data_IF_699830121497
#
_entry.id   IF_699830121497
#
_cell.length_a   1.000
_cell.length_b   1.000
_cell.length_c   1.000
_cell.angle_alpha   90.00
_cell.angle_beta   90.00
_cell.angle_gamma   90.00
#
_symmetry.space_group_name_H-M   'P 1'
#
loop_
_entity.id
_entity.type
_entity.pdbx_description
1 polymer ?
#
# COMPACT_ATOMS: atom_id res chain seq x y z
N UNK A 1 1.13 1.78 -1.25
CA UNK A 1 0.73 0.45 -1.68
C UNK A 1 1.77 -0.33 -2.15
N UNK A 2 3.02 -0.09 -2.05
CA UNK A 2 4.36 -1.15 -2.38
C UNK A 2 4.65 -1.59 -0.95
N UNK A 3 4.34 -1.54 -0.11
CA UNK A 3 4.36 -2.63 1.34
C UNK A 3 3.58 -3.89 1.51
N UNK A 4 2.70 -3.32 0.91
CA UNK A 4 1.59 -4.34 0.94
C UNK A 4 1.65 -5.58 -0.40
N UNK A 5 2.30 -4.60 -1.26
CA UNK A 5 2.62 -6.25 -2.71
C UNK A 5 3.88 -6.53 -2.34
N UNK A 6 4.29 -5.95 -1.45
CA UNK A 6 5.68 -6.86 -0.81
C UNK A 6 5.07 -7.80 0.22
N UNK A 7 4.46 -7.85 0.62
CA UNK A 7 3.66 -8.54 2.15
C UNK A 7 3.18 -9.64 0.90
N UNK A 8 2.54 -9.36 0.24
CA UNK A 8 2.03 -10.61 -1.09
C UNK A 8 2.71 -11.56 -1.89
N UNK A 9 3.57 -10.66 -2.41
CA UNK A 9 5.10 -11.55 -2.62
C UNK A 9 5.23 -12.57 -2.21
N UNK A 10 5.77 -12.18 -0.53
CA UNK A 10 6.81 -12.59 0.19
C UNK A 10 5.66 -13.89 0.89
N UNK A 11 4.33 -13.90 1.03
CA UNK A 11 3.37 -14.96 1.19
C UNK A 11 3.19 -16.03 -0.11
N UNK A 12 3.24 -15.25 -0.96
CA UNK A 12 3.02 -16.59 -2.05
C UNK A 12 4.41 -17.30 -2.12
N UNK A 13 5.79 -16.49 -1.91
CA UNK A 13 6.88 -17.23 -1.69
C UNK A 13 6.87 -18.28 -0.80
N UNK A 14 6.32 -17.98 0.55
CA UNK A 14 6.58 -18.94 1.50
C UNK A 14 5.68 -20.08 1.26
N UNK A 15 4.66 -19.84 1.02
CA UNK A 15 3.52 -21.11 0.64
C UNK A 15 3.97 -22.18 0.10
N UNK A 16 4.46 -21.25 -1.33
CA UNK A 16 5.29 -22.05 -2.49
C UNK A 16 5.93 -22.98 -1.90
N UNK A 17 7.05 -22.46 -0.67
CA UNK A 17 8.17 -23.34 -0.68
C UNK A 17 7.68 -24.37 0.10
N UNK A 18 6.62 -24.19 1.05
CA UNK A 18 6.09 -25.43 2.11
C UNK A 18 5.12 -26.09 1.56
N UNK A 19 5.12 -26.23 0.41
CA UNK A 19 4.29 -27.01 -0.59
C UNK A 19 4.69 -27.68 -1.56
N UNK A 20 6.46 -27.16 -2.05
CA UNK A 20 7.39 -27.50 -2.70
C UNK A 20 6.68 -27.20 -4.10
N UNK A 21 6.57 -26.37 -4.15
CA UNK A 21 6.10 -26.03 -5.77
C UNK A 21 7.09 -24.63 -5.77
N UNK A 22 6.63 -24.50 -7.60
CA UNK A 22 7.16 -23.30 -8.19
C UNK A 22 6.27 -22.07 -7.32
N UNK A 23 7.16 -20.70 -7.20
CA UNK A 23 6.22 -19.86 -6.77
C UNK A 23 5.30 -18.82 -8.10
N UNK A 24 5.83 -19.38 -8.89
CA UNK A 24 5.64 -18.80 -10.50
C UNK A 24 4.27 -19.23 -10.61
N UNK A 25 3.52 -20.33 -10.19
CA UNK A 25 2.47 -20.91 -10.18
C UNK A 25 1.20 -19.78 -9.40
N UNK A 26 2.09 -19.52 -8.39
CA UNK A 26 0.92 -19.21 -6.76
C UNK A 26 0.76 -17.29 -7.67
N UNK A 27 1.94 -16.76 -8.42
CA UNK A 27 2.18 -15.22 -8.88
C UNK A 27 1.05 -15.42 -9.98
N UNK A 28 1.17 -16.42 -10.89
CA UNK A 28 0.27 -16.85 -12.19
C UNK A 28 -1.12 -16.54 -11.47
N UNK A 29 -1.68 -17.42 -10.30
CA UNK A 29 -3.04 -17.05 -9.92
C UNK A 29 -2.86 -16.34 -9.20
N UNK A 30 -2.64 -15.43 -8.36
CA UNK A 30 -2.95 -14.22 -7.98
C UNK A 30 -2.95 -12.70 -8.81
N UNK A 31 -2.02 -12.98 -10.09
CA UNK A 31 -2.79 -12.36 -11.38
C UNK A 31 -3.96 -12.20 -11.96
N UNK A 32 -4.28 -13.43 -11.65
CA UNK A 32 -5.80 -14.15 -12.33
C UNK A 32 -6.82 -13.79 -11.87
N UNK A 33 -6.53 -13.95 -9.75
CA UNK A 33 -7.70 -13.85 -8.89
C UNK A 33 -8.84 -11.71 -8.97
N UNK A 34 -9.58 -12.13 -8.97
CA UNK A 34 -10.18 -11.06 -9.16
C UNK A 34 -10.04 -10.21 -8.11
N UNK A 35 -9.99 -8.62 -7.91
CA UNK A 35 -9.56 -8.07 -7.14
C UNK A 35 -11.07 -7.82 -6.08
N UNK A 36 -11.31 -8.23 -5.08
CA UNK A 36 -12.74 -7.79 -4.41
C UNK A 36 -13.39 -6.31 -4.62
N UNK A 37 -14.19 -6.27 -5.22
CA UNK A 37 -15.19 -5.02 -5.30
C UNK A 37 -14.86 -4.20 -6.86
N UNK A 38 -14.09 -4.90 -7.19
CA UNK A 38 -13.80 -4.33 -8.85
C UNK A 38 -14.41 -5.43 -9.59
N UNK A 39 -14.43 -6.75 -9.47
CA UNK A 39 -14.17 -8.12 -10.33
C UNK A 39 -13.66 -8.31 -11.50
N UNK A 40 -12.33 -7.46 -11.28
CA UNK A 40 -11.33 -7.85 -12.77
C UNK A 40 -10.08 -8.17 -11.78
N UNK A 41 -9.56 -8.72 -12.34
CA UNK A 41 -8.02 -8.98 -11.94
C UNK A 41 -7.07 -8.66 -12.46
N UNK A 42 -5.68 -8.63 -11.46
CA UNK A 42 -4.73 -7.80 -12.34
C UNK A 42 -4.16 -7.49 -13.51
N UNK A 43 -4.06 -9.11 -14.16
CA UNK A 43 -4.12 -9.81 -15.71
C UNK A 43 -5.36 -8.87 -16.39
N UNK A 44 -6.13 -8.88 -16.19
CA UNK A 44 -7.50 -8.26 -17.05
C UNK A 44 -6.99 -6.91 -17.31
N UNK A 45 -6.71 -6.15 -15.94
CA UNK A 45 -6.27 -4.51 -16.22
C UNK A 45 -5.01 -4.36 -16.67
N UNK A 46 -4.01 -4.58 -17.23
CA UNK A 46 -3.05 -5.16 -17.79
C UNK A 46 -2.80 -5.25 -19.20
N UNK A 47 -3.23 -6.22 -19.12
CA UNK A 47 -3.29 -7.04 -20.66
C UNK A 47 -4.45 -7.20 -21.31
N UNK A 48 -5.61 -6.90 -20.53
CA UNK A 48 -7.17 -6.86 -21.25
C UNK A 48 -7.30 -8.24 -21.63
N UNK A 49 -7.10 -9.14 -20.68
CA UNK A 49 -7.17 -10.79 -21.24
C UNK A 49 -7.06 -11.47 -20.16
N UNK A 50 -7.40 -12.76 -19.09
CA UNK A 50 -6.96 -13.48 -18.65
C UNK A 50 -5.95 -14.86 -18.85
N UNK A 51 -4.48 -14.86 -18.23
CA UNK A 51 -3.87 -15.96 -18.66
C UNK A 51 -4.47 -17.29 -18.59
N UNK A 52 -3.63 -17.98 -19.09
CA UNK A 52 -3.81 -19.09 -19.29
C UNK A 52 -3.50 -19.90 -18.05
N UNK A 53 -4.22 -20.57 -16.91
CA UNK A 53 -3.88 -21.49 -15.19
C UNK A 53 -3.89 -22.51 -16.02
N UNK A 54 -3.93 -23.38 -14.56
CA UNK A 54 -3.50 -25.20 -14.50
C UNK A 54 -4.74 -25.33 -14.42
N UNK A 55 -6.38 -24.43 -14.24
CA UNK A 55 -7.71 -24.70 -14.24
C UNK A 55 -8.16 -24.54 -15.30
N UNK A 56 -9.02 -25.44 -15.80
CA UNK A 56 -9.64 -25.41 -17.26
C UNK A 56 -10.31 -23.63 -17.49
N UNK A 57 -9.88 -23.03 -18.44
CA UNK A 57 -11.24 -21.95 -18.92
C UNK A 57 -11.37 -22.11 -20.22
N UNK A 58 -12.26 -21.19 -20.45
CA UNK A 58 -13.02 -21.08 -21.65
C UNK A 58 -12.00 -20.41 -22.52
N UNK A 59 -12.19 -20.69 -23.66
CA UNK A 59 -10.63 -20.24 -25.03
C UNK A 59 -11.32 -18.29 -24.72
N UNK A 60 -12.53 -18.53 -24.99
CA UNK A 60 -13.42 -17.24 -25.05
C UNK A 60 -12.69 -15.85 -23.93
N UNK A 61 -12.81 -16.48 -22.51
CA UNK A 61 -11.91 -15.61 -21.86
C UNK A 61 -10.68 -15.34 -21.90
N UNK A 62 -9.80 -16.22 -22.74
CA UNK A 62 -7.96 -15.82 -23.13
C UNK A 62 -8.19 -14.67 -24.23
N UNK A 63 -9.25 -14.55 -24.35
CA UNK A 63 -9.00 -13.80 -25.90
C UNK A 63 -9.21 -12.00 -25.10
N UNK A 64 -8.69 -10.84 -25.75
CA UNK A 64 -8.58 -9.99 -25.26
C UNK A 64 -10.06 -9.10 -25.06
N UNK A 65 -10.60 -8.56 -24.44
CA UNK A 65 -12.27 -7.79 -23.74
C UNK A 65 -11.28 -6.41 -23.67
N UNK A 66 -11.92 -5.43 -23.85
CA UNK A 66 -11.97 -3.73 -23.57
C UNK A 66 -12.48 -3.78 -21.80
N UNK A 67 -12.19 -3.31 -20.84
CA UNK A 67 -12.69 -3.04 -19.75
C UNK A 67 -13.09 -1.73 -19.89
N UNK A 68 -14.00 -0.73 -19.82
CA UNK A 68 -15.07 0.40 -19.54
C UNK A 68 -14.31 0.76 -17.49
N UNK A 69 -14.42 2.40 -17.46
CA UNK A 69 -14.74 2.48 -16.08
C UNK A 69 -13.38 1.91 -15.07
N UNK A 70 -12.28 1.71 -15.44
CA UNK A 70 -11.88 0.79 -14.31
C UNK A 70 -11.09 2.12 -13.74
N UNK A 71 -10.84 3.39 -14.15
CA UNK A 71 -10.47 4.09 -12.62
C UNK A 71 -11.61 4.54 -12.01
N UNK A 72 -13.05 4.77 -12.54
CA UNK A 72 -14.03 5.47 -11.58
C UNK A 72 -14.35 3.92 -10.63
N UNK A 73 -14.02 3.03 -10.93
CA UNK A 73 -14.25 2.28 -10.12
C UNK A 73 -13.42 1.84 -9.35
N UNK A 74 -11.94 1.93 -9.49
CA UNK A 74 -10.80 2.17 -8.66
C UNK A 74 -10.94 3.47 -7.86
N UNK A 75 -11.29 4.61 -7.92
CA UNK A 75 -11.94 5.65 -6.89
C UNK A 75 -12.59 5.38 -6.28
N UNK A 76 -13.97 4.94 -6.68
CA UNK A 76 -14.89 4.62 -5.63
C UNK A 76 -14.63 3.77 -4.53
N UNK A 77 -14.14 2.62 -5.13
CA UNK A 77 -13.77 1.78 -4.13
C UNK A 77 -12.28 1.96 -2.83
N UNK A 78 -11.66 3.52 -3.46
CA UNK A 78 -11.11 3.75 -2.49
C UNK A 78 -11.55 4.99 -1.17
N UNK A 79 -12.71 5.78 -2.17
CA UNK A 79 -13.83 6.75 -1.41
C UNK A 79 -14.38 5.77 -0.32
N UNK A 80 -14.95 4.74 -0.80
CA UNK A 80 -15.45 4.18 0.21
C UNK A 80 -14.47 3.47 1.40
N UNK A 81 -13.56 2.78 1.25
CA UNK A 81 -12.30 2.69 1.84
C UNK A 81 -12.08 4.03 2.67
N UNK A 82 -11.96 4.88 2.24
CA UNK A 82 -12.17 5.92 3.41
C UNK A 82 -13.01 6.49 4.16
N UNK A 83 -14.05 6.04 3.63
CA UNK A 83 -15.46 6.59 4.59
C UNK A 83 -15.40 5.54 5.69
N UNK A 84 -15.23 4.18 5.36
CA UNK A 84 -15.17 3.32 6.64
C UNK A 84 -13.88 3.89 7.55
N UNK A 85 -13.07 4.20 7.30
CA UNK A 85 -11.94 4.45 7.77
C UNK A 85 -12.14 5.73 8.96
N UNK A 86 -12.67 6.75 7.93
CA UNK A 86 -12.47 7.96 8.56
C UNK A 86 -14.13 7.73 9.96
N UNK A 87 -14.49 6.98 9.94
CA UNK A 87 -15.33 6.60 10.98
C UNK A 87 -15.18 6.35 12.15
N UNK A 88 -13.93 6.22 12.19
CA UNK A 88 -13.41 5.87 13.63
C UNK A 88 -11.45 6.87 13.93
N UNK A 89 -11.37 7.62 12.72
CA UNK A 89 -10.55 8.23 12.84
C UNK A 89 -10.39 9.46 13.00
N UNK A 90 -9.91 9.70 14.23
CA UNK A 90 -9.42 11.51 15.30
C UNK A 90 -8.42 11.97 14.01
N UNK A 91 -8.63 13.24 13.49
CA UNK A 91 -7.82 13.85 13.46
C UNK A 91 -6.65 14.20 14.91
N UNK A 92 -5.31 13.99 14.21
CA UNK A 92 -4.18 14.35 15.63
C UNK A 92 -4.01 15.93 15.35
N UNK A 93 -4.19 16.30 16.71
CA UNK A 93 -3.64 18.00 17.34
C UNK A 93 -2.17 18.42 16.38
N UNK A 94 -2.76 19.64 15.85
CA UNK A 94 -1.25 20.24 15.11
C UNK A 94 -0.41 20.35 16.42
N UNK A 95 1.03 19.93 15.94
CA UNK A 95 2.30 20.37 16.72
C UNK A 95 2.66 21.67 16.52
N UNK A 96 2.71 23.15 17.26
CA UNK A 96 3.39 24.10 17.22
C UNK A 96 4.62 24.36 17.25
N UNK A 97 5.17 25.03 16.15
CA UNK A 97 6.51 25.23 16.74
C UNK A 97 7.00 25.75 17.85
N UNK A 98 8.69 25.51 18.05
CA UNK A 98 9.00 25.35 19.53
C UNK A 98 8.56 24.00 20.38
N UNK A 99 7.57 23.49 20.53
CA UNK A 99 6.84 21.85 21.18
C UNK A 99 7.79 21.25 20.92
N UNK A 100 7.97 20.88 22.35
CA UNK A 100 8.84 19.92 23.02
C UNK A 100 8.01 18.20 22.30
N UNK A 101 9.02 17.60 21.29
CA UNK A 101 8.76 16.06 20.77
C UNK A 101 9.99 15.08 21.25
N UNK A 102 9.42 13.64 21.45
CA UNK A 102 10.26 12.78 21.30
C UNK A 102 10.64 12.13 19.90
N UNK A 103 11.88 12.04 19.36
CA UNK A 103 11.96 11.42 17.99
C UNK A 103 12.28 10.07 18.02
N UNK A 104 12.41 8.94 17.50
CA UNK A 104 12.21 7.34 17.72
C UNK A 104 13.96 7.61 16.95
N UNK A 105 15.22 7.41 17.37
CA UNK A 105 16.69 7.05 16.72
C UNK A 105 16.76 5.61 16.18
N UNK A 106 16.65 5.83 14.51
CA UNK A 106 16.19 4.45 14.23
C UNK A 106 17.71 3.43 14.03
N UNK A 107 18.76 4.24 14.71
CA UNK A 107 19.88 3.63 14.96
C UNK A 107 20.34 2.85 16.06
N UNK A 108 20.45 3.71 17.08
CA UNK A 108 19.81 3.42 18.78
C UNK A 108 19.06 3.19 19.25
N UNK A 109 17.65 2.92 18.60
CA UNK A 109 16.80 2.43 19.21
C UNK A 109 15.97 3.22 20.17
N UNK A 110 16.37 4.31 20.30
CA UNK A 110 16.19 5.34 22.14
C UNK A 110 15.27 6.54 21.28
N UNK A 111 14.74 6.79 22.10
CA UNK A 111 13.96 8.15 21.93
C UNK A 111 14.74 8.90 22.28
N UNK A 112 14.74 10.32 21.58
CA UNK A 112 15.84 11.41 21.94
C UNK A 112 14.76 12.79 21.75
N UNK A 113 14.53 13.36 22.80
CA UNK A 113 14.07 14.94 22.93
C UNK A 113 14.47 15.53 21.79
N UNK A 114 13.33 16.23 21.17
CA UNK A 114 13.78 17.28 19.95
C UNK A 114 12.49 18.61 19.62
N UNK A 115 12.81 19.54 19.08
CA UNK A 115 12.06 20.05 18.93
C UNK A 115 11.31 20.50 17.66
N UNK A 116 10.05 20.85 17.69
CA UNK A 116 9.18 21.21 16.36
C UNK A 116 9.99 22.67 15.57
N UNK A 117 10.31 22.26 14.51
CA UNK A 117 11.24 24.02 14.06
C UNK A 117 10.03 24.30 12.90
N UNK A 118 9.14 23.75 12.33
CA UNK A 118 8.22 23.83 11.48
C UNK A 118 7.34 22.64 10.79
N UNK A 119 6.27 22.96 10.19
CA UNK A 119 5.45 21.94 9.66
C UNK A 119 5.72 22.00 8.30
N UNK A 120 5.60 21.14 7.42
CA UNK A 120 5.69 20.60 5.93
C UNK A 120 4.69 21.23 5.50
N UNK A 121 5.10 21.68 4.36
CA UNK A 121 4.04 22.73 3.68
C UNK A 121 3.12 21.69 2.88
N UNK A 122 3.39 21.08 1.87
CA UNK A 122 2.81 19.91 1.05
C UNK A 122 2.22 18.84 2.07
N UNK A 123 2.19 18.36 3.03
CA UNK A 123 2.59 17.41 3.78
C UNK A 123 1.89 17.56 5.03
N UNK A 124 0.48 17.60 5.61
CA UNK A 124 0.28 17.74 6.75
C UNK A 124 0.22 16.98 8.19
N UNK A 125 0.68 15.63 7.45
CA UNK A 125 1.68 15.12 8.92
C UNK A 125 3.06 15.13 9.19
N UNK A 126 3.76 15.73 8.18
CA UNK A 126 5.03 16.00 8.64
C UNK A 126 5.30 17.20 8.91
N UNK A 127 6.48 17.37 9.66
CA UNK A 127 7.59 18.17 10.47
C UNK A 127 8.84 18.04 10.34
N UNK A 128 9.74 19.15 9.82
CA UNK A 128 10.78 19.52 10.57
C UNK A 128 11.33 19.56 12.42
N UNK A 129 11.98 18.85 12.14
CA UNK A 129 12.62 18.68 14.06
C UNK A 129 13.80 18.87 14.30
N UNK A 130 13.99 19.82 15.23
CA UNK A 130 15.58 19.78 15.46
C UNK A 130 15.95 18.59 16.65
N UNK A 131 16.66 18.23 16.50
CA UNK A 131 17.18 17.39 17.33
C UNK A 131 18.24 18.22 18.27
N UNK A 132 18.17 17.73 19.96
CA UNK A 132 19.68 18.14 20.54
C UNK A 132 20.90 18.63 20.17
N UNK A 133 21.15 18.01 18.84
CA UNK A 133 22.66 18.11 17.95
C UNK A 133 22.36 19.28 17.16
N UNK A 134 21.37 19.98 17.21
CA UNK A 134 20.92 21.06 16.02
C UNK A 134 21.16 20.66 14.26
N UNK A 135 20.48 19.02 14.48
CA UNK A 135 20.41 18.50 13.19
C UNK A 135 18.85 18.41 12.85
N UNK A 136 18.39 19.23 11.65
CA UNK A 136 16.90 19.09 11.57
C UNK A 136 16.40 17.98 10.57
N UNK A 137 15.72 17.35 10.81
CA UNK A 137 15.13 15.82 10.33
C UNK A 137 13.70 16.12 9.87
N UNK A 138 13.02 15.67 8.99
CA UNK A 138 11.86 15.27 8.28
C UNK A 138 10.96 13.95 9.34
N UNK A 139 9.97 14.46 9.71
CA UNK A 139 9.44 13.30 10.53
C UNK A 139 8.18 13.65 10.50
N UNK A 140 7.63 12.33 10.23
CA UNK A 140 5.60 11.94 10.53
C UNK A 140 5.37 11.43 11.68
#
# INVERSE_FOLDING_TARGET
MVERAVGIAKSIMRKAREDKRDYLVGLMEYRNTPISGLDLSPAQMMFNRRLKTKLPISNKLLNAELFNNIQEKLIERQNIQKLYYDKTAHPLPELKQGENVRILNFKSKIWESAEIDSKHKLHPRSYFVKNQSGKILRRN
#
